data_IF_289393728470
#
_entry.id   IF_289393728470
#
_cell.length_a   1.000
_cell.length_b   1.000
_cell.length_c   1.000
_cell.angle_alpha   90.00
_cell.angle_beta   90.00
_cell.angle_gamma   90.00
#
_symmetry.space_group_name_H-M   'P 1'
#
loop_
_entity.id
_entity.type
_entity.pdbx_description
1 polymer ?
#
# COMPACT_ATOMS: atom_id res chain seq x y z
N UNK A 1 -40.22 -33.43 -55.53
CA UNK A 1 -41.17 -32.60 -55.59
C UNK A 1 -41.89 -32.48 -54.37
N UNK A 2 -43.02 -31.10 -54.93
CA UNK A 2 -44.48 -31.36 -53.89
C UNK A 2 -44.39 -31.77 -52.21
N UNK A 3 -44.36 -31.55 -51.39
CA UNK A 3 -45.21 -29.87 -50.43
C UNK A 3 -44.58 -30.41 -49.18
N UNK A 4 -44.52 -28.61 -48.15
CA UNK A 4 -44.99 -27.85 -48.04
C UNK A 4 -47.36 -27.71 -47.23
N UNK A 5 -46.80 -27.55 -46.05
CA UNK A 5 -48.01 -26.69 -44.84
C UNK A 5 -47.36 -26.94 -43.61
N UNK A 6 -46.99 -25.93 -42.43
CA UNK A 6 -47.84 -24.78 -42.04
C UNK A 6 -48.68 -24.72 -41.65
N UNK A 7 -48.62 -24.02 -40.17
CA UNK A 7 -49.48 -23.68 -39.12
C UNK A 7 -50.72 -24.66 -38.43
N UNK A 8 -50.35 -24.55 -37.18
CA UNK A 8 -51.28 -23.68 -36.63
C UNK A 8 -51.47 -23.05 -35.09
N UNK A 9 -52.00 -22.40 -34.22
CA UNK A 9 -51.77 -21.38 -33.29
C UNK A 9 -52.92 -22.25 -32.26
N UNK A 10 -53.42 -22.82 -31.01
CA UNK A 10 -54.16 -22.76 -30.33
C UNK A 10 -53.99 -21.63 -29.37
N UNK A 11 -55.18 -21.08 -28.51
CA UNK A 11 -55.25 -20.34 -27.34
C UNK A 11 -56.34 -20.27 -26.57
N UNK A 12 -56.34 -20.27 -25.23
CA UNK A 12 -57.30 -20.35 -24.65
C UNK A 12 -56.97 -20.74 -23.19
N UNK A 13 -57.49 -19.70 -22.08
CA UNK A 13 -57.88 -18.73 -22.07
C UNK A 13 -58.88 -19.09 -20.63
N UNK A 14 -58.52 -18.83 -19.05
CA UNK A 14 -59.64 -18.55 -18.25
C UNK A 14 -58.40 -17.43 -17.43
N UNK A 15 -58.65 -16.32 -17.36
CA UNK A 15 -59.81 -15.28 -16.51
C UNK A 15 -59.70 -14.94 -15.09
N UNK A 16 -59.32 -14.27 -14.37
CA UNK A 16 -60.11 -13.33 -13.81
C UNK A 16 -60.22 -11.61 -13.32
N UNK A 17 -60.83 -10.78 -13.66
CA UNK A 17 -60.78 -9.56 -13.65
C UNK A 17 -60.32 -8.66 -12.19
N UNK A 18 -60.19 -7.61 -12.11
CA UNK A 18 -61.04 -6.22 -12.72
C UNK A 18 -59.88 -4.98 -12.21
N UNK A 19 -59.86 -3.56 -12.51
CA UNK A 19 -60.60 -2.91 -13.12
C UNK A 19 -59.64 -2.55 -14.88
N UNK A 20 -59.63 -1.51 -15.38
CA UNK A 20 -60.39 0.00 -15.37
C UNK A 20 -59.90 0.95 -14.44
N UNK A 21 -59.67 2.02 -15.19
CA UNK A 21 -60.17 3.14 -16.19
C UNK A 21 -59.66 3.67 -17.48
N UNK A 22 -60.33 3.59 -18.77
CA UNK A 22 -59.71 4.73 -19.71
C UNK A 22 -60.86 5.88 -19.26
N UNK A 23 -60.40 7.06 -20.11
CA UNK A 23 -60.54 7.39 -21.23
C UNK A 23 -59.24 8.58 -21.90
N UNK A 24 -59.43 9.33 -22.95
CA UNK A 24 -58.83 9.18 -24.48
C UNK A 24 -59.42 10.07 -25.51
N UNK A 25 -58.66 10.44 -26.48
CA UNK A 25 -58.44 11.22 -27.80
C UNK A 25 -57.94 12.83 -26.98
N UNK A 26 -57.59 13.65 -28.08
CA UNK A 26 -57.04 13.23 -29.22
C UNK A 26 -56.51 14.79 -29.59
N UNK A 27 -55.74 15.25 -31.19
CA UNK A 27 -55.37 15.68 -31.62
C UNK A 27 -54.56 17.33 -31.45
N UNK A 28 -54.42 17.92 -32.22
CA UNK A 28 -53.29 18.92 -32.56
C UNK A 28 -53.61 20.00 -31.81
N UNK A 29 -52.03 20.92 -31.55
CA UNK A 29 -52.03 22.30 -30.72
C UNK A 29 -50.30 22.52 -30.87
N UNK A 30 -50.31 23.29 -31.69
CA UNK A 30 -48.67 23.74 -31.50
C UNK A 30 -48.39 24.98 -30.53
N UNK A 31 -48.08 24.96 -29.55
CA UNK A 31 -47.19 26.20 -28.43
C UNK A 31 -45.84 25.93 -28.13
N UNK A 32 -44.99 26.46 -27.98
CA UNK A 32 -44.02 26.53 -26.96
C UNK A 32 -44.07 27.41 -25.41
N UNK A 33 -43.75 26.41 -24.35
CA UNK A 33 -42.51 27.33 -23.55
C UNK A 33 -42.76 26.59 -21.88
N UNK A 34 -41.78 27.05 -21.16
CA UNK A 34 -41.03 26.76 -19.80
C UNK A 34 -40.73 25.21 -19.53
N UNK A 35 -39.32 25.52 -18.92
CA UNK A 35 -38.68 24.16 -18.11
C UNK A 35 -39.40 23.47 -16.99
N UNK A 36 -39.33 22.37 -17.26
CA UNK A 36 -38.61 21.54 -16.08
C UNK A 36 -37.79 20.30 -16.20
N UNK A 37 -36.82 20.39 -16.23
CA UNK A 37 -36.26 18.19 -16.75
C UNK A 37 -35.99 18.66 -15.06
N UNK A 38 -36.84 17.51 -14.39
CA UNK A 38 -35.89 16.81 -12.98
C UNK A 38 -35.18 15.58 -13.60
N UNK A 39 -33.88 16.38 -13.34
CA UNK A 39 -32.76 15.29 -13.22
C UNK A 39 -32.56 14.33 -12.21
N UNK A 40 -33.19 13.33 -13.08
CA UNK A 40 -33.22 11.99 -11.83
C UNK A 40 -31.96 11.56 -11.67
N UNK A 41 -31.16 11.78 -10.80
CA UNK A 41 -30.01 11.41 -9.70
C UNK A 41 -30.19 9.87 -9.65
N UNK A 42 -29.10 9.05 -10.59
CA UNK A 42 -29.09 7.77 -10.50
C UNK A 42 -28.13 7.95 -8.93
N UNK A 43 -28.27 7.81 -8.19
CA UNK A 43 -27.52 7.13 -6.79
C UNK A 43 -26.70 6.06 -6.85
N UNK A 44 -25.42 6.38 -7.69
CA UNK A 44 -24.09 5.14 -7.55
C UNK A 44 -23.92 4.78 -6.35
N UNK A 45 -24.03 3.67 -5.79
CA UNK A 45 -23.67 2.96 -4.75
C UNK A 45 -22.91 2.13 -4.68
N UNK A 46 -21.36 2.93 -4.86
CA UNK A 46 -20.12 2.39 -4.74
C UNK A 46 -19.78 2.61 -3.64
N UNK A 47 -19.90 1.77 -2.79
CA UNK A 47 -19.44 1.22 -1.91
C UNK A 47 -18.02 0.07 -2.16
N UNK A 48 -17.81 0.65 -3.21
CA UNK A 48 -16.19 0.05 -3.68
C UNK A 48 -15.21 -0.04 -2.91
N UNK A 49 -15.22 -0.26 -1.50
CA UNK A 49 -13.58 -0.65 -0.97
C UNK A 49 -11.71 -0.58 -1.62
N UNK A 50 -11.47 0.48 -2.26
CA UNK A 50 -10.28 0.49 -3.50
C UNK A 50 -9.51 0.28 -2.09
N UNK A 51 -9.44 -1.09 -2.35
CA UNK A 51 -8.24 -1.89 -1.47
C UNK A 51 -6.67 -1.62 -2.28
N UNK A 52 -5.96 -0.73 -1.84
CA UNK A 52 -5.04 -0.43 -2.41
C UNK A 52 -3.98 -1.58 -2.59
N UNK A 53 -3.51 -1.57 -3.78
CA UNK A 53 -2.54 -2.60 -3.92
C UNK A 53 -0.92 -2.16 -3.15
N UNK A 54 -0.04 -2.47 -2.38
CA UNK A 54 0.94 -2.03 -1.94
C UNK A 54 2.22 -2.14 -3.07
N UNK A 55 2.19 -2.65 -4.14
CA UNK A 55 3.14 -3.00 -5.39
C UNK A 55 2.43 -2.86 -6.34
N UNK A 56 3.19 -2.40 -7.55
CA UNK A 56 2.77 -2.28 -9.07
C UNK A 56 3.87 -2.92 -9.97
N UNK A 57 3.41 -3.47 -11.03
CA UNK A 57 4.14 -4.32 -11.41
C UNK A 57 4.40 -3.18 -13.41
N UNK A 58 5.89 -3.13 -13.99
CA UNK A 58 6.00 -2.24 -14.84
C UNK A 58 6.72 -3.84 -15.90
N UNK A 59 6.20 -4.38 -16.85
CA UNK A 59 6.63 -5.01 -17.86
C UNK A 59 7.10 -4.64 -19.32
N UNK A 60 8.71 -4.83 -19.70
CA UNK A 60 9.21 -4.43 -20.75
C UNK A 60 10.04 -5.56 -21.41
N UNK A 61 11.10 -4.83 -22.35
CA UNK A 61 12.04 -6.05 -22.40
C UNK A 61 13.49 -4.71 -22.93
N UNK A 62 14.38 -5.53 -22.17
CA UNK A 62 15.53 -4.80 -21.55
C UNK A 62 16.09 -4.66 -22.77
N UNK A 63 16.58 -2.94 -23.23
CA UNK A 63 17.66 -2.44 -24.07
C UNK A 63 18.31 -1.54 -23.75
N UNK A 64 18.72 -1.38 -23.06
CA UNK A 64 20.30 -1.27 -22.68
C UNK A 64 20.19 -1.62 -21.19
N UNK A 65 21.88 -1.96 -20.10
CA UNK A 65 22.15 -1.98 -18.99
C UNK A 65 23.02 -1.62 -18.84
N UNK A 66 23.90 -0.58 -17.87
CA UNK A 66 25.18 -0.05 -17.86
C UNK A 66 25.07 -0.16 -15.92
N UNK A 67 26.56 -0.85 -15.76
CA UNK A 67 27.21 -0.84 -14.46
C UNK A 67 27.80 1.24 -14.35
N UNK A 68 26.94 1.85 -13.43
CA UNK A 68 27.72 2.53 -12.48
C UNK A 68 28.61 2.30 -11.29
N UNK A 69 28.97 1.13 -11.19
CA UNK A 69 30.04 1.25 -9.98
C UNK A 69 29.40 1.18 -8.24
N UNK A 70 28.32 2.06 -8.37
CA UNK A 70 27.44 2.04 -6.77
C UNK A 70 25.71 1.70 -6.96
N UNK A 71 25.75 1.48 -8.63
CA UNK A 71 24.29 1.13 -8.98
C UNK A 71 24.33 0.28 -10.64
N UNK A 72 23.22 -0.62 -11.17
CA UNK A 72 22.93 -0.34 -12.17
C UNK A 72 21.77 0.37 -12.89
N UNK A 73 22.33 1.14 -14.34
CA UNK A 73 20.53 1.91 -15.09
C UNK A 73 20.72 0.63 -15.61
N UNK A 74 18.89 0.47 -16.15
CA UNK A 74 18.57 -0.60 -16.74
C UNK A 74 17.69 0.01 -17.53
N UNK A 75 17.45 -0.11 -18.65
CA UNK A 75 16.75 0.73 -19.13
C UNK A 75 15.16 -0.31 -19.62
N UNK A 76 14.12 -0.27 -20.11
CA UNK A 76 13.23 -0.96 -20.57
C UNK A 76 12.23 -0.59 -21.54
N UNK A 77 12.14 -1.11 -22.89
CA UNK A 77 10.78 -0.77 -23.87
C UNK A 77 10.23 -1.24 -23.54
N UNK A 78 8.69 -0.57 -24.20
CA UNK A 78 7.50 -1.62 -24.19
C UNK A 78 5.89 -0.82 -24.95
N UNK A 79 5.38 -1.34 -25.24
CA UNK A 79 4.24 -0.29 -26.18
C UNK A 79 3.60 1.05 -25.09
N UNK A 80 4.62 0.96 -23.86
CA UNK A 80 4.21 3.02 -23.31
C UNK A 80 5.44 3.67 -24.09
N UNK A 81 5.65 4.66 -23.07
CA UNK A 81 7.26 5.24 -23.70
C UNK A 81 8.52 4.54 -22.70
N UNK A 82 8.23 2.98 -22.28
CA UNK A 82 9.53 2.50 -21.75
C UNK A 82 9.76 2.89 -20.34
N UNK A 83 10.04 2.43 -19.75
CA UNK A 83 11.24 3.00 -18.26
C UNK A 83 12.70 3.07 -17.97
N UNK A 84 13.13 3.71 -17.53
CA UNK A 84 14.80 3.75 -16.55
C UNK A 84 14.72 3.31 -15.26
N UNK A 85 15.31 2.60 -14.52
CA UNK A 85 15.27 2.05 -13.29
C UNK A 85 16.85 2.09 -12.77
N UNK A 86 17.02 2.86 -11.82
CA UNK A 86 18.68 2.93 -11.42
C UNK A 86 18.42 2.02 -9.67
N UNK A 87 18.92 0.95 -10.04
CA UNK A 87 18.49 -0.01 -9.34
C UNK A 87 20.38 -0.42 -8.14
N UNK A 88 19.90 -0.55 -6.98
CA UNK A 88 21.44 -0.64 -6.01
C UNK A 88 21.25 -2.39 -6.69
N UNK A 89 22.58 -2.54 -6.29
CA UNK A 89 23.13 -3.91 -6.77
C UNK A 89 22.71 -5.06 -6.01
N UNK A 90 21.99 -5.13 -4.51
CA UNK A 90 21.67 -6.03 -4.14
C UNK A 90 20.13 -6.48 -4.18
N UNK A 91 19.34 -5.21 -4.77
CA UNK A 91 17.35 -5.49 -5.47
C UNK A 91 17.91 -6.94 -6.10
N UNK A 92 16.73 -7.58 -5.59
CA UNK A 92 16.27 -8.88 -6.28
C UNK A 92 16.54 -9.27 -7.40
N UNK A 93 16.89 -10.15 -8.38
CA UNK A 93 16.85 -10.42 -9.75
C UNK A 93 16.52 -11.94 -9.77
N UNK A 94 15.10 -12.50 -10.13
CA UNK A 94 14.95 -13.56 -10.04
C UNK A 94 14.98 -14.24 -11.82
N UNK A 95 15.42 -15.34 -12.07
CA UNK A 95 15.23 -16.19 -13.62
C UNK A 95 13.74 -16.91 -13.05
N UNK A 96 12.75 -16.98 -13.59
CA UNK A 96 10.81 -17.07 -13.48
C UNK A 96 10.98 -19.24 -13.97
N UNK A 97 12.10 -19.18 -15.04
CA UNK A 97 12.40 -20.76 -15.54
C UNK A 97 13.29 -21.59 -14.87
N UNK A 98 13.93 -21.12 -13.65
CA UNK A 98 14.62 -22.03 -13.08
C UNK A 98 14.40 -21.53 -11.76
N UNK A 99 14.18 -20.93 -10.88
CA UNK A 99 13.48 -19.93 -9.86
C UNK A 99 14.53 -19.60 -8.83
N UNK A 100 16.12 -19.56 -9.69
CA UNK A 100 17.55 -19.08 -9.39
C UNK A 100 17.32 -17.43 -9.22
N UNK A 101 17.46 -16.84 -7.77
CA UNK A 101 17.74 -15.46 -7.58
C UNK A 101 19.42 -15.05 -8.48
N UNK A 102 19.49 -14.31 -9.21
CA UNK A 102 20.65 -13.53 -10.02
C UNK A 102 21.16 -12.44 -9.23
N UNK A 103 22.25 -11.91 -10.04
CA UNK A 103 22.59 -10.41 -9.67
C UNK A 103 22.06 -9.94 -10.90
N UNK A 104 22.25 -8.32 -10.69
CA UNK A 104 22.10 -7.53 -11.37
C UNK A 104 23.05 -7.28 -12.37
N UNK A 105 24.17 -7.92 -12.52
CA UNK A 105 25.16 -7.99 -13.62
C UNK A 105 24.62 -9.37 -14.80
N UNK A 106 23.59 -9.84 -13.92
CA UNK A 106 23.15 -11.25 -15.03
C UNK A 106 22.43 -10.72 -16.30
N UNK A 107 21.36 -9.53 -15.90
CA UNK A 107 20.50 -9.00 -16.42
C UNK A 107 21.70 -8.61 -17.98
N UNK A 108 20.69 -8.65 -18.84
CA UNK A 108 21.16 -8.52 -20.47
C UNK A 108 20.05 -7.72 -21.09
N UNK A 109 20.34 -6.92 -22.48
CA UNK A 109 19.63 -6.74 -23.09
C UNK A 109 18.89 -7.13 -23.78
N UNK A 110 17.85 -8.15 -24.69
CA UNK A 110 16.99 -8.43 -25.13
C UNK A 110 16.23 -9.76 -24.61
N UNK A 111 16.69 -9.57 -22.97
CA UNK A 111 15.66 -10.39 -21.98
C UNK A 111 14.45 -9.31 -21.41
N UNK A 112 13.44 -10.20 -21.43
CA UNK A 112 12.25 -9.77 -21.01
C UNK A 112 11.89 -9.61 -19.70
N UNK A 113 11.44 -8.34 -19.04
CA UNK A 113 12.03 -8.68 -17.43
C UNK A 113 10.13 -7.66 -16.94
N UNK A 114 9.39 -8.14 -16.12
CA UNK A 114 8.84 -7.45 -14.87
C UNK A 114 9.44 -6.64 -13.73
N UNK A 115 9.74 -5.37 -13.70
CA UNK A 115 9.87 -4.85 -12.39
C UNK A 115 8.85 -4.59 -11.42
N UNK A 116 9.48 -5.14 -10.43
CA UNK A 116 8.17 -4.89 -9.13
C UNK A 116 8.63 -3.34 -8.32
N UNK A 117 7.63 -2.56 -8.05
CA UNK A 117 7.62 -1.40 -7.23
C UNK A 117 6.47 -0.98 -6.51
N UNK A 118 6.57 -0.60 -5.13
CA UNK A 118 5.77 0.08 -4.65
C UNK A 118 4.83 0.93 -5.26
N UNK A 119 3.57 0.54 -5.00
CA UNK A 119 2.34 1.46 -5.65
C UNK A 119 2.77 3.29 -5.52
N UNK A 120 3.13 3.86 -4.59
CA UNK A 120 3.74 4.66 -3.97
C UNK A 120 4.68 5.74 -4.70
N UNK A 121 6.09 4.50 -5.84
CA UNK A 121 7.39 4.72 -6.23
C UNK A 121 7.35 6.03 -7.11
N UNK A 122 8.18 7.18 -6.44
CA UNK A 122 8.23 8.48 -6.93
C UNK A 122 8.70 8.18 -8.28
N UNK A 123 8.55 8.84 -9.20
CA UNK A 123 9.33 9.03 -11.14
C UNK A 123 9.56 10.22 -10.99
N UNK A 124 10.71 10.83 -12.08
CA UNK A 124 10.41 11.81 -13.08
C UNK A 124 9.81 12.19 -14.11
N UNK A 125 9.03 13.11 -13.86
CA UNK A 125 8.54 13.83 -14.94
C UNK A 125 9.28 13.64 -16.49
N UNK A 126 10.23 12.66 -16.93
CA UNK A 126 11.37 12.58 -18.21
C UNK A 126 10.56 11.69 -19.28
N UNK A 127 11.08 11.94 -20.15
CA UNK A 127 10.79 10.72 -21.06
C UNK A 127 11.97 9.70 -21.76
N UNK A 128 12.09 8.33 -21.52
CA UNK A 128 11.29 7.67 -20.45
C UNK A 128 11.71 8.59 -19.00
N UNK A 129 9.98 7.94 -18.41
CA UNK A 129 10.05 8.60 -17.11
C UNK A 129 11.18 7.10 -15.99
N UNK A 130 11.80 7.85 -15.00
CA UNK A 130 13.01 7.42 -14.14
C UNK A 130 12.57 6.93 -12.59
N UNK A 131 13.08 5.89 -12.40
CA UNK A 131 12.90 5.53 -10.83
C UNK A 131 13.94 5.23 -10.02
N UNK A 132 14.40 4.87 -8.92
CA UNK A 132 15.04 4.09 -8.16
C UNK A 132 14.74 3.28 -6.98
N UNK A 133 13.20 3.13 -7.15
CA UNK A 133 11.84 2.21 -6.32
C UNK A 133 11.78 0.64 -6.83
N UNK A 134 12.51 0.53 -7.66
CA UNK A 134 12.30 -0.72 -8.01
C UNK A 134 12.72 -1.69 -6.92
N UNK A 135 12.08 -2.81 -6.09
CA UNK A 135 12.76 -3.54 -5.20
C UNK A 135 13.51 -4.72 -6.04
N UNK A 136 12.92 -5.42 -6.80
CA UNK A 136 13.50 -5.97 -8.01
C UNK A 136 12.92 -6.25 -8.89
N UNK A 137 13.42 -7.42 -10.26
CA UNK A 137 13.11 -7.73 -11.40
C UNK A 137 13.08 -9.11 -11.27
N UNK A 138 11.32 -9.47 -12.32
CA UNK A 138 11.72 -11.00 -12.55
C UNK A 138 11.82 -11.17 -13.97
N UNK A 139 12.77 -12.14 -14.47
CA UNK A 139 13.50 -12.24 -15.70
C UNK A 139 11.87 -12.98 -16.31
N UNK A 140 11.36 -12.91 -17.16
CA UNK A 140 10.02 -13.76 -17.43
C UNK A 140 10.29 -14.57 -18.82
N UNK A 141 9.60 -15.30 -18.75
CA UNK A 141 9.25 -16.42 -19.71
C UNK A 141 7.54 -16.89 -19.83
N UNK A 142 7.66 -16.47 -21.48
CA UNK A 142 6.25 -16.76 -21.96
C UNK A 142 4.88 -17.65 -21.58
N UNK A 143 5.38 -18.86 -20.84
CA UNK A 143 4.58 -20.12 -20.51
C UNK A 143 4.23 -20.31 -18.99
N UNK A 144 4.70 -18.75 -18.48
CA UNK A 144 4.54 -19.31 -17.11
C UNK A 144 3.45 -17.23 -16.45
N UNK A 145 2.90 -17.90 -15.68
CA UNK A 145 1.94 -16.30 -15.25
C UNK A 145 2.76 -16.12 -14.03
N UNK A 146 2.58 -14.85 -13.31
CA UNK A 146 3.00 -14.34 -12.02
C UNK A 146 1.53 -13.49 -11.80
N UNK A 147 1.25 -13.20 -10.06
CA UNK A 147 0.61 -12.60 -9.38
C UNK A 147 1.60 -11.78 -8.74
N UNK A 148 1.16 -10.86 -8.29
CA UNK A 148 1.81 -9.90 -7.06
C UNK A 148 1.01 -9.02 -6.63
N UNK A 149 1.24 -9.96 -5.18
CA UNK A 149 -0.67 -10.01 -4.12
C UNK A 149 -0.10 -9.83 -2.84
N UNK A 150 -1.19 -9.40 -1.75
CA UNK A 150 -1.19 -9.32 -0.44
C UNK A 150 -1.89 -10.77 -0.44
N UNK A 151 -0.86 -11.78 0.05
CA UNK A 151 -2.09 -12.90 0.58
C UNK A 151 -2.40 -13.23 2.03
N UNK A 152 -3.52 -13.54 2.57
CA UNK A 152 -4.71 -13.90 3.58
C UNK A 152 -3.69 -14.98 4.54
N UNK A 153 -4.41 -15.10 5.77
CA UNK A 153 -4.24 -16.15 6.33
C UNK A 153 -4.70 -17.47 5.88
N UNK A 154 -5.36 -17.80 4.71
CA UNK A 154 -5.81 -18.71 4.21
C UNK A 154 -5.19 -19.19 2.87
N UNK A 155 -4.15 -18.02 2.56
CA UNK A 155 -3.61 -18.23 1.19
C UNK A 155 -4.19 -17.41 0.26
N UNK A 156 -5.40 -16.75 0.21
CA UNK A 156 -5.72 -15.74 -0.92
C UNK A 156 -5.33 -15.05 -1.46
N UNK A 157 -5.14 -14.20 -2.50
CA UNK A 157 -4.51 -13.07 -2.67
C UNK A 157 -5.89 -11.60 -2.65
N UNK A 158 -5.47 -10.65 -2.66
CA UNK A 158 -6.06 -8.93 -1.96
C UNK A 158 -7.29 -9.50 -2.61
N UNK A 159 -7.51 -9.54 -4.28
CA UNK A 159 -8.51 -9.61 -5.44
C UNK A 159 -8.87 -11.24 -5.35
N UNK A 160 -9.03 -11.65 -4.16
CA UNK A 160 -9.78 -12.66 -4.45
C UNK A 160 -9.68 -13.54 -5.12
N UNK A 161 -8.78 -13.77 -6.09
CA UNK A 161 -8.91 -14.01 -7.67
C UNK A 161 -7.91 -15.21 -7.32
N UNK A 162 -7.32 -15.49 -7.12
CA UNK A 162 -6.11 -16.63 -6.57
C UNK A 162 -5.84 -16.90 -5.06
N UNK A 163 -5.93 -18.48 -5.20
CA UNK A 163 -5.44 -19.16 -3.72
C UNK A 163 -4.41 -20.06 -3.94
N UNK A 164 -3.30 -20.15 -2.67
CA UNK A 164 -2.10 -20.86 -3.26
C UNK A 164 -2.44 -21.94 -2.21
N UNK A 165 -2.04 -23.46 -2.97
CA UNK A 165 -1.90 -24.70 -2.44
C UNK A 165 -0.82 -24.93 -2.17
N UNK A 166 0.16 -24.30 -1.71
CA UNK A 166 1.48 -25.23 -1.50
C UNK A 166 1.67 -26.31 -1.56
N UNK A 167 2.87 -27.08 -2.08
CA UNK A 167 3.86 -28.31 -2.32
C UNK A 167 4.93 -28.36 -1.44
N UNK A 168 5.19 -29.59 -1.86
CA UNK A 168 6.42 -30.15 -0.77
C UNK A 168 7.76 -29.63 -1.88
N UNK A 169 7.55 -28.77 -3.04
CA UNK A 169 8.23 -28.40 -4.63
C UNK A 169 7.86 -27.34 -4.44
N UNK A 170 7.33 -26.66 -3.96
CA UNK A 170 6.99 -24.69 -3.98
C UNK A 170 8.32 -24.32 -3.24
N UNK A 171 9.06 -23.53 -4.06
CA UNK A 171 10.16 -22.89 -3.62
C UNK A 171 9.79 -21.00 -3.08
N UNK A 172 9.69 -21.17 -1.77
CA UNK A 172 9.74 -20.32 -1.01
C UNK A 172 10.96 -19.03 -0.79
N UNK A 173 10.70 -18.30 -0.88
CA UNK A 173 12.64 -16.97 -0.84
C UNK A 173 12.05 -15.81 -0.51
N UNK A 174 12.74 -14.77 -0.04
CA UNK A 174 12.51 -13.77 0.46
C UNK A 174 13.00 -12.87 -1.03
N UNK A 175 13.22 -11.07 -0.40
CA UNK A 175 13.45 -10.06 -1.40
C UNK A 175 15.00 -9.89 -0.94
N UNK A 176 15.41 -10.38 0.24
CA UNK A 176 16.87 -9.95 0.89
C UNK A 176 17.93 -11.35 -0.17
N UNK A 177 17.22 -12.09 0.03
CA UNK A 177 17.96 -13.42 -0.07
C UNK A 177 18.80 -13.85 0.88
N UNK A 178 17.93 -14.33 2.15
CA UNK A 178 18.64 -14.66 3.16
C UNK A 178 18.61 -16.02 3.30
N UNK A 179 19.29 -16.93 3.52
CA UNK A 179 19.35 -18.22 3.73
C UNK A 179 18.90 -19.36 4.69
N UNK A 180 17.38 -18.58 4.94
CA UNK A 180 16.27 -18.89 5.98
C UNK A 180 15.58 -19.77 5.80
N UNK A 181 15.33 -20.96 5.83
CA UNK A 181 14.16 -22.00 5.59
C UNK A 181 12.66 -21.31 5.89
N UNK A 182 12.00 -20.78 4.34
CA UNK A 182 10.69 -20.15 4.89
C UNK A 182 9.88 -21.08 4.29
N UNK A 183 8.05 -21.28 5.51
CA UNK A 183 6.85 -21.56 5.76
C UNK A 183 5.97 -20.90 4.96
N UNK A 184 5.14 -21.94 4.55
CA UNK A 184 3.62 -21.31 4.21
C UNK A 184 2.91 -20.28 5.82
N UNK A 185 3.77 -19.99 6.73
CA UNK A 185 3.46 -19.44 7.94
C UNK A 185 3.62 -18.28 7.63
N UNK A 186 5.23 -17.81 7.11
CA UNK A 186 5.62 -17.21 6.55
C UNK A 186 5.36 -15.94 5.49
N UNK A 187 4.11 -16.00 4.60
CA UNK A 187 3.65 -15.47 3.25
C UNK A 187 2.51 -15.41 4.07
N UNK A 188 2.13 -15.41 5.07
CA UNK A 188 0.46 -14.63 5.82
C UNK A 188 0.42 -13.32 5.81
N UNK A 189 -0.23 -12.21 5.56
CA UNK A 189 -0.55 -10.99 5.27
C UNK A 189 0.61 -10.30 5.00
N UNK A 190 1.68 -10.87 4.38
CA UNK A 190 2.46 -10.11 3.52
C UNK A 190 2.70 -10.16 1.80
N UNK A 191 3.03 -8.70 0.88
CA UNK A 191 3.03 -8.84 -0.15
C UNK A 191 4.08 -9.93 -0.88
N UNK A 192 3.58 -10.79 -1.95
CA UNK A 192 4.78 -11.89 -2.61
C UNK A 192 4.18 -11.62 -3.48
N UNK A 193 5.59 -12.36 -4.42
CA UNK A 193 5.42 -12.42 -6.23
C UNK A 193 5.43 -14.17 -6.06
N UNK A 194 4.07 -14.17 -7.04
CA UNK A 194 3.97 -15.50 -6.94
C UNK A 194 3.76 -16.37 -8.73
N UNK A 195 5.10 -17.44 -8.65
CA UNK A 195 5.14 -17.62 -9.90
C UNK A 195 4.87 -18.93 -9.88
N UNK A 196 3.77 -19.34 -11.10
CA UNK A 196 3.01 -20.42 -11.39
C UNK A 196 2.89 -21.13 -13.22
N UNK A 197 2.59 -22.12 -13.38
CA UNK A 197 2.28 -22.51 -15.04
C UNK A 197 0.56 -22.50 -15.12
N UNK A 198 0.55 -23.25 -14.19
CA UNK A 198 -1.28 -23.84 -14.07
C UNK A 198 -2.15 -23.25 -12.96
N UNK A 199 -3.51 -23.30 -13.17
CA UNK A 199 -4.69 -23.40 -12.19
C UNK A 199 -5.95 -23.21 -12.18
N UNK A 200 -6.37 -23.97 -11.23
CA UNK A 200 -7.89 -24.13 -11.67
C UNK A 200 -8.97 -23.25 -11.71
N UNK A 201 -10.18 -23.45 -12.85
CA UNK A 201 -11.11 -22.35 -13.07
C UNK A 201 -12.05 -22.47 -12.37
N UNK A 202 -11.75 -22.16 -10.72
CA UNK A 202 -12.69 -21.77 -9.78
C UNK A 202 -12.55 -20.33 -9.54
N UNK A 203 -13.35 -19.67 -8.79
CA UNK A 203 -12.97 -18.30 -7.99
C UNK A 203 -13.44 -18.53 -6.57
N UNK A 204 -11.70 -18.03 -5.75
CA UNK A 204 -10.75 -18.03 -6.55
C UNK A 204 -10.38 -19.42 -7.37
N UNK A 205 -9.53 -19.06 -8.54
CA UNK A 205 -8.39 -20.04 -8.65
C UNK A 205 -7.73 -20.66 -7.86
N UNK A 206 -6.90 -21.97 -7.88
CA UNK A 206 -6.09 -22.17 -7.04
C UNK A 206 -5.42 -22.84 -7.63
N UNK A 207 -3.90 -22.69 -7.49
CA UNK A 207 -2.60 -22.86 -8.34
C UNK A 207 -1.76 -23.73 -7.05
N UNK A 208 -0.49 -24.74 -7.42
CA UNK A 208 0.30 -25.53 -6.60
C UNK A 208 1.14 -24.54 -7.13
N UNK A 209 1.95 -23.19 -6.74
CA UNK A 209 3.07 -22.85 -7.28
C UNK A 209 4.81 -23.19 -7.16
N UNK A 210 4.93 -22.58 -8.33
CA UNK A 210 6.98 -23.01 -8.28
C UNK A 210 7.57 -22.57 -7.58
N UNK A 211 7.10 -20.74 -7.24
CA UNK A 211 8.01 -20.05 -6.55
C UNK A 211 7.19 -18.88 -6.09
N UNK A 212 7.37 -18.98 -4.75
CA UNK A 212 6.67 -17.52 -3.69
C UNK A 212 8.22 -16.96 -3.31
N UNK A 213 7.73 -15.52 -3.71
CA UNK A 213 8.71 -14.33 -3.16
C UNK A 213 8.21 -13.69 -2.68
N UNK A 214 8.57 -13.80 -1.09
CA UNK A 214 7.94 -12.76 -0.05
C UNK A 214 8.56 -11.37 -0.35
N UNK A 215 7.85 -10.64 -0.54
CA UNK A 215 8.43 -8.96 -0.83
C UNK A 215 9.08 -7.91 0.09
N UNK A 216 8.46 -8.87 1.39
CA UNK A 216 8.13 -7.91 2.52
C UNK A 216 9.68 -7.60 3.33
N UNK A 217 10.46 -6.06 3.75
CA UNK A 217 11.28 -5.88 4.33
C UNK A 217 11.17 -5.69 5.28
N UNK A 218 10.79 -7.31 6.25
CA UNK A 218 10.68 -7.30 8.12
C UNK A 218 12.44 -7.37 8.24
N UNK A 219 12.85 -6.42 8.47
CA UNK A 219 13.82 -6.50 9.73
C UNK A 219 13.18 -5.75 10.78
N UNK A 220 12.48 -6.44 11.43
CA UNK A 220 11.36 -5.85 12.75
C UNK A 220 10.17 -5.13 12.07
N UNK A 221 9.04 -4.93 11.04
CA UNK A 221 7.62 -5.29 12.02
C UNK A 221 7.80 -6.02 12.97
N UNK A 222 7.71 -5.62 14.14
CA UNK A 222 6.81 -6.34 15.39
C UNK A 222 5.52 -5.23 14.80
N UNK A 223 4.70 -6.57 14.78
CA UNK A 223 2.83 -5.95 14.25
C UNK A 223 2.52 -4.94 14.74
N UNK A 224 2.46 -3.91 13.98
CA UNK A 224 1.56 -2.71 14.48
C UNK A 224 0.69 -2.77 14.71
N UNK A 225 -0.26 -2.67 15.92
CA UNK A 225 -2.04 -2.93 15.80
C UNK A 225 -2.17 -1.54 15.48
N UNK A 226 -3.06 -1.54 14.62
CA UNK A 226 -4.15 -0.78 14.09
C UNK A 226 -4.15 0.57 14.30
N UNK A 227 -3.31 1.46 13.32
CA UNK A 227 -3.40 2.61 13.67
C UNK A 227 -3.53 3.87 14.69
N UNK A 228 -2.77 3.81 15.65
CA UNK A 228 -3.21 4.90 16.67
C UNK A 228 -2.03 6.02 16.00
N UNK A 229 -2.99 7.21 16.48
CA UNK A 229 -2.26 8.82 15.44
C UNK A 229 -0.86 8.57 17.00
N UNK A 230 0.46 8.79 16.04
CA UNK A 230 1.25 9.84 16.85
C UNK A 230 0.83 10.49 18.03
N UNK A 231 1.44 9.33 19.42
CA UNK A 231 0.37 9.58 20.63
C UNK A 231 0.79 11.06 21.65
N UNK A 232 0.75 12.20 20.62
CA UNK A 232 0.92 13.32 21.15
C UNK A 232 -0.34 13.85 22.34
N UNK A 233 -0.14 14.01 23.53
CA UNK A 233 0.35 14.30 24.87
C UNK A 233 -0.12 15.03 25.59
N UNK A 234 -1.07 16.31 26.00
CA UNK A 234 -1.40 17.23 26.34
C UNK A 234 -0.55 17.75 27.54
N UNK A 235 0.98 18.45 27.38
CA UNK A 235 1.90 18.40 28.24
C UNK A 235 1.51 19.06 29.60
N UNK A 236 0.83 20.01 29.46
CA UNK A 236 0.63 20.60 30.63
C UNK A 236 -0.40 19.39 31.71
N UNK A 237 -1.16 18.88 31.42
CA UNK A 237 -2.14 17.53 32.01
C UNK A 237 -1.36 16.93 32.51
N UNK A 238 -0.34 15.96 31.71
CA UNK A 238 0.62 15.16 31.88
C UNK A 238 1.92 14.85 32.55
N UNK A 239 1.88 15.91 32.29
CA UNK A 239 3.09 16.58 33.87
C UNK A 239 2.72 17.22 35.06
N UNK A 240 1.37 17.49 34.92
CA UNK A 240 1.29 18.49 36.34
C UNK A 240 0.45 16.62 36.84
N UNK A 241 0.33 15.96 36.13
CA UNK A 241 -0.06 14.37 37.07
C UNK A 241 1.03 13.88 37.80
N UNK A 242 1.87 14.30 37.29
CA UNK A 242 3.47 13.41 37.56
C UNK A 242 3.81 14.26 38.86
N UNK A 243 3.18 15.50 39.14
CA UNK A 243 4.07 16.54 40.15
C UNK A 243 5.00 17.32 39.65
N UNK A 244 5.27 17.77 38.07
CA UNK A 244 5.98 18.83 37.42
C UNK A 244 4.66 20.43 37.10
N UNK A 245 5.50 20.84 38.26
CA UNK A 245 4.82 22.69 37.52
C UNK A 245 5.31 23.32 36.41
N UNK A 246 4.16 23.71 35.42
CA UNK A 246 4.45 23.86 33.77
C UNK A 246 4.18 25.08 33.53
N UNK A 247 5.05 26.26 32.99
CA UNK A 247 4.89 27.61 32.71
C UNK A 247 4.72 27.46 31.72
N UNK A 248 3.81 28.31 31.00
CA UNK A 248 4.17 28.93 29.44
C UNK A 248 3.82 30.51 29.34
N UNK A 249 4.85 30.79 28.64
CA UNK A 249 4.99 32.24 28.84
C UNK A 249 4.58 33.17 26.94
N UNK A 250 4.56 32.29 25.61
CA UNK A 250 5.08 32.70 24.76
C UNK A 250 5.14 31.20 23.56
N UNK A 251 4.77 31.50 22.29
CA UNK A 251 5.30 30.44 21.54
C UNK A 251 6.82 30.58 20.89
N UNK A 252 7.21 31.87 21.46
CA UNK A 252 9.20 32.45 21.13
C UNK A 252 9.89 32.10 22.13
N UNK A 253 9.39 31.25 23.23
CA UNK A 253 10.15 31.10 24.48
C UNK A 253 9.69 29.85 24.87
N UNK A 254 10.66 29.12 25.51
CA UNK A 254 10.58 27.34 26.09
C UNK A 254 9.49 27.40 26.85
N UNK A 255 8.80 26.78 26.83
CA UNK A 255 7.79 26.03 27.81
C UNK A 255 8.92 25.54 29.77
N UNK A 256 8.65 25.85 30.57
CA UNK A 256 9.50 25.35 31.18
C UNK A 256 8.92 24.44 32.44
N UNK A 257 9.42 23.58 33.21
CA UNK A 257 8.51 22.53 33.55
C UNK A 257 9.77 22.35 35.23
N UNK A 258 9.22 22.32 35.93
CA UNK A 258 9.97 22.42 37.03
C UNK A 258 8.94 21.31 38.46
N UNK A 259 10.16 20.48 39.14
CA UNK A 259 9.86 19.63 40.39
C UNK A 259 10.89 19.20 41.29
N UNK A 260 10.87 19.27 42.02
CA UNK A 260 12.06 19.51 43.21
C UNK A 260 13.11 20.57 42.42
N UNK A 261 14.48 19.35 42.68
CA UNK A 261 15.21 19.97 41.99
C UNK A 261 15.63 19.99 40.52
N UNK A 262 14.72 19.75 40.02
CA UNK A 262 15.16 19.36 38.24
C UNK A 262 13.86 20.72 37.43
N UNK A 263 14.56 21.33 36.68
CA UNK A 263 14.17 22.27 35.50
C UNK A 263 14.19 21.91 34.13
N UNK A 264 13.55 22.03 33.72
CA UNK A 264 13.16 21.38 32.26
C UNK A 264 12.73 22.56 31.21
N UNK A 265 13.46 22.95 29.92
CA UNK A 265 13.34 23.76 29.14
C UNK A 265 12.98 23.37 27.94
N UNK A 266 11.87 23.28 27.09
CA UNK A 266 11.31 22.91 25.79
C UNK A 266 10.82 23.72 24.95
N UNK A 267 11.49 23.44 23.72
CA UNK A 267 10.59 24.56 22.40
C UNK A 267 9.62 24.14 21.77
N UNK A 268 8.81 25.28 21.05
CA UNK A 268 7.42 24.38 20.55
C UNK A 268 8.50 24.29 18.90
N UNK A 269 8.37 23.16 18.30
CA UNK A 269 8.54 22.67 16.92
C UNK A 269 10.41 22.21 17.32
N UNK A 270 10.74 22.25 18.09
CA UNK A 270 12.90 21.47 18.22
C UNK A 270 12.21 20.28 18.88
N UNK A 271 12.83 19.18 18.80
CA UNK A 271 13.05 17.83 19.55
C UNK A 271 14.03 17.97 20.28
N UNK A 272 14.83 18.57 20.58
CA UNK A 272 15.84 19.22 21.53
C UNK A 272 15.23 19.61 22.94
N UNK A 273 15.59 19.11 23.72
CA UNK A 273 15.16 20.14 24.84
C UNK A 273 16.67 19.88 25.81
N UNK A 274 16.34 20.99 26.89
CA UNK A 274 17.16 21.24 28.15
C UNK A 274 17.04 20.48 29.46
N UNK A 275 17.48 19.85 30.20
CA UNK A 275 17.77 19.20 31.51
C UNK A 275 18.20 19.59 32.51
N UNK A 276 17.88 20.95 33.72
CA UNK A 276 19.19 20.96 34.84
C UNK A 276 18.64 20.33 35.94
N UNK A 277 19.44 19.74 36.56
CA UNK A 277 18.95 19.13 37.86
C UNK A 277 20.53 19.74 39.08
N UNK A 278 19.83 20.29 39.90
CA UNK A 278 20.55 20.61 40.93
C UNK A 278 21.06 19.52 41.98
N UNK A 279 22.62 19.02 41.74
CA UNK A 279 23.45 18.32 42.44
C UNK A 279 23.73 18.89 43.83
N UNK A 280 23.74 17.87 44.48
CA UNK A 280 23.94 18.06 46.07
C UNK A 280 25.16 18.84 46.42
N UNK A 281 26.12 18.93 45.53
CA UNK A 281 27.47 19.77 45.54
C UNK A 281 27.38 20.88 44.61
N UNK A 282 26.28 21.46 44.79
CA UNK A 282 26.00 23.05 44.43
C UNK A 282 26.01 23.23 42.84
N UNK A 283 25.86 22.39 41.98
CA UNK A 283 26.39 22.87 40.61
C UNK A 283 24.95 22.32 39.79
N UNK A 284 24.64 23.34 38.96
CA UNK A 284 23.96 22.96 37.66
C UNK A 284 24.32 22.34 36.90
N UNK A 285 24.20 20.85 36.56
CA UNK A 285 24.52 19.92 35.54
C UNK A 285 23.38 20.18 34.42
N UNK A 286 23.07 21.30 33.62
CA UNK A 286 22.42 21.07 32.10
C UNK A 286 23.01 19.98 31.38
N UNK A 287 22.26 19.36 30.94
CA UNK A 287 22.33 18.17 29.79
C UNK A 287 21.29 18.66 28.57
N UNK A 288 21.76 18.44 27.32
CA UNK A 288 20.83 18.89 26.10
C UNK A 288 20.53 17.09 25.38
N UNK A 289 19.01 17.02 25.52
CA UNK A 289 18.55 15.79 25.48
C UNK A 289 17.92 15.87 24.12
N UNK A 290 16.77 14.60 23.75
CA UNK A 290 16.03 14.69 22.60
C UNK A 290 14.49 13.73 22.67
N UNK A 291 14.06 14.31 22.35
CA UNK A 291 12.33 13.29 21.89
C UNK A 291 12.02 13.18 20.81
N UNK A 292 11.55 11.90 20.72
CA UNK A 292 11.30 10.99 19.25
C UNK A 292 10.31 12.14 18.44
N UNK A 293 10.00 12.97 19.10
CA UNK A 293 8.55 13.48 18.53
C UNK A 293 8.65 15.57 19.07
N UNK A 294 9.20 16.03 17.71
CA UNK A 294 8.89 17.69 18.66
C UNK A 294 7.75 17.95 19.60
N UNK A 295 7.87 19.05 20.56
CA UNK A 295 6.81 19.23 20.87
C UNK A 295 5.72 20.14 19.98
N UNK A 296 4.52 20.31 19.74
CA UNK A 296 3.79 20.92 18.79
C UNK A 296 2.93 21.74 19.61
N UNK A 297 1.79 22.40 19.21
CA UNK A 297 0.80 23.26 18.94
C UNK A 297 -0.42 22.66 18.42
N UNK A 298 -1.34 21.89 19.24
CA UNK A 298 -2.14 21.72 18.57
C UNK A 298 -3.84 21.34 19.41
N UNK A 299 -4.69 22.52 18.88
CA UNK A 299 -6.13 22.79 19.09
C UNK A 299 -6.07 23.42 20.37
N UNK A 300 -5.18 24.43 20.07
CA UNK A 300 -4.65 25.40 21.59
C UNK A 300 -3.63 24.98 22.78
N UNK A 301 -3.69 23.39 22.67
CA UNK A 301 -2.59 23.30 23.70
C UNK A 301 -0.96 22.63 23.19
N UNK A 302 0.25 22.99 24.04
CA UNK A 302 1.33 22.33 23.91
C UNK A 302 1.29 20.65 23.77
N UNK A 303 1.60 20.04 22.94
CA UNK A 303 1.29 18.41 23.28
C UNK A 303 3.10 18.00 22.61
N UNK A 304 3.37 17.00 23.50
CA UNK A 304 4.55 16.32 23.50
C UNK A 304 4.38 14.69 23.14
N UNK A 305 5.53 13.87 22.72
CA UNK A 305 5.04 12.37 22.90
C UNK A 305 4.93 12.04 23.90
N UNK A 306 4.37 10.77 24.25
CA UNK A 306 4.26 10.31 25.36
C UNK A 306 5.19 9.31 26.03
N UNK A 307 6.08 9.11 25.48
CA UNK A 307 7.54 8.96 25.78
C UNK A 307 8.20 9.34 26.50
N UNK A 308 8.13 10.91 25.94
CA UNK A 308 8.83 11.99 26.52
C UNK A 308 8.44 12.46 28.46
N UNK A 309 6.93 12.14 28.35
CA UNK A 309 6.20 12.10 29.52
C UNK A 309 6.23 10.90 29.98
N UNK A 310 6.41 9.61 29.66
CA UNK A 310 6.65 8.65 30.49
C UNK A 310 8.24 8.46 30.79
N UNK A 311 9.06 9.11 30.31
CA UNK A 311 10.66 9.46 30.73
C UNK A 311 10.35 10.35 32.27
N UNK A 312 9.14 10.82 32.11
CA UNK A 312 9.99 12.14 33.46
C UNK A 312 8.95 11.32 34.80
N UNK A 313 9.89 10.88 35.57
CA UNK A 313 9.89 9.89 36.99
C UNK A 313 9.32 11.45 37.94
#
# INVERSE_FOLDING_TARGET
MKKKSIMKILSGVLCLTMLMSVTAFAEAGNQKAADQKVNQVISVSEDEKQQEHQYITEEGTISSVEDQGDYYRVQIENDKIGMIFYMDQKAFVVDQKSGKRLEAKDLKKDMRITAILPANAVMTMSIPPQTSQAVGFIIREDSSAMDVSVYDDALVNQDNTLKLNLSEDTQIVDAKGSDKAFTAADIKNKACVVLYTISTRSIPAQTAPEMVIILDDQAEAQVPPVKEDPKYVPLRSAAEAKGYKVEWTSNQKPVVLTKNDMKIELTIGEAEFTFTHLTKDIKELDRLDKMDLSPALKDGYTVVSSSFIDALE
#
